data_IF_312039248113
#
_entry.id   IF_312039248113
#
_cell.length_a   1.000
_cell.length_b   1.000
_cell.length_c   1.000
_cell.angle_alpha   90.00
_cell.angle_beta   90.00
_cell.angle_gamma   90.00
#
_symmetry.space_group_name_H-M   'P 1'
#
loop_
_entity.id
_entity.type
_entity.pdbx_description
1 polymer ?
#
# COMPACT_ATOMS: atom_id res chain seq x y z
N UNK A 1 -6.82 13.86 -50.60
CA UNK A 1 -7.26 15.29 -50.20
C UNK A 1 -7.90 14.54 -48.76
N UNK A 2 -6.86 15.15 -47.42
CA UNK A 2 -8.24 14.45 -46.52
C UNK A 2 -7.29 15.12 -45.04
N UNK A 3 -6.09 15.50 -45.18
CA UNK A 3 -5.02 15.64 -44.05
C UNK A 3 -5.33 17.40 -43.52
N UNK A 4 -6.74 18.03 -43.12
CA UNK A 4 -6.48 19.15 -43.55
C UNK A 4 -6.55 19.70 -41.88
N UNK A 5 -5.50 19.77 -41.51
CA UNK A 5 -4.97 20.75 -40.03
C UNK A 5 -5.85 20.66 -38.88
N UNK A 6 -5.83 18.42 -38.30
CA UNK A 6 -6.31 18.65 -37.54
C UNK A 6 -5.55 18.57 -36.07
N UNK A 7 -4.04 18.93 -36.41
CA UNK A 7 -3.22 19.18 -35.37
C UNK A 7 -3.22 19.60 -33.90
N UNK A 8 -4.35 20.44 -33.51
CA UNK A 8 -4.42 21.22 -32.97
C UNK A 8 -5.38 20.61 -31.34
N UNK A 9 -6.63 20.57 -32.02
CA UNK A 9 -7.36 19.36 -31.34
C UNK A 9 -6.92 17.87 -30.91
N UNK A 10 -6.31 17.37 -32.01
CA UNK A 10 -6.20 15.68 -31.42
C UNK A 10 -4.45 16.11 -30.49
N UNK A 11 -3.45 16.57 -30.97
CA UNK A 11 -2.65 17.08 -30.10
C UNK A 11 -2.67 17.00 -28.49
N UNK A 12 -3.77 18.34 -28.57
CA UNK A 12 -4.17 18.65 -27.09
C UNK A 12 -4.94 17.58 -26.29
N UNK A 13 -5.52 16.46 -26.96
CA UNK A 13 -6.19 15.69 -26.66
C UNK A 13 -5.27 14.34 -26.34
N UNK A 14 -3.89 14.29 -26.92
CA UNK A 14 -2.80 13.48 -27.24
C UNK A 14 -1.90 13.49 -25.73
N UNK A 15 -1.86 14.90 -25.45
CA UNK A 15 -1.04 15.79 -24.46
C UNK A 15 -1.93 15.18 -23.06
N UNK A 16 -3.77 15.54 -23.13
CA UNK A 16 -4.26 15.39 -21.84
C UNK A 16 -4.32 13.90 -21.55
N UNK A 17 -4.04 13.11 -22.19
CA UNK A 17 -4.12 11.94 -22.12
C UNK A 17 -2.99 11.38 -21.75
N UNK A 18 -1.75 11.80 -22.38
CA UNK A 18 -0.68 11.48 -21.48
C UNK A 18 -0.47 11.99 -20.26
N UNK A 19 -0.54 13.52 -20.13
CA UNK A 19 -0.52 13.96 -18.22
C UNK A 19 -1.98 12.98 -17.52
N UNK A 20 -2.74 12.51 -17.44
CA UNK A 20 -3.87 12.09 -17.27
C UNK A 20 -3.52 10.82 -16.91
N UNK A 21 -2.32 9.65 -17.24
CA UNK A 21 -2.02 9.00 -17.20
C UNK A 21 -0.73 9.07 -16.22
N UNK A 22 -0.10 9.45 -16.50
CA UNK A 22 1.31 10.18 -16.05
C UNK A 22 0.58 10.52 -14.31
N UNK A 23 -0.66 11.09 -14.03
CA UNK A 23 -0.86 11.56 -12.52
C UNK A 23 -1.38 10.85 -12.28
N UNK A 24 -2.25 9.81 -12.98
CA UNK A 24 -2.61 8.63 -12.08
C UNK A 24 -1.65 7.74 -11.79
N UNK A 25 -0.57 7.24 -12.43
CA UNK A 25 0.98 6.53 -11.73
C UNK A 25 1.22 7.07 -10.69
N UNK A 26 1.16 8.73 -10.71
CA UNK A 26 1.62 9.22 -9.51
C UNK A 26 0.77 8.93 -8.55
N UNK A 27 -0.51 9.23 -8.22
CA UNK A 27 -1.09 8.93 -7.31
C UNK A 27 -1.09 7.53 -6.61
N UNK A 28 -0.76 6.29 -7.72
CA UNK A 28 -0.95 5.03 -7.66
C UNK A 28 0.67 4.85 -6.52
N UNK A 29 1.51 5.50 -7.25
CA UNK A 29 2.65 5.42 -6.63
C UNK A 29 2.57 6.08 -5.27
N UNK A 30 2.09 7.00 -4.82
CA UNK A 30 2.15 7.81 -3.57
C UNK A 30 1.11 6.53 -2.59
N UNK A 31 -0.09 6.43 -2.71
CA UNK A 31 -0.90 5.02 -2.27
C UNK A 31 -0.20 3.92 -1.59
N UNK A 32 0.79 3.68 -2.99
CA UNK A 32 1.24 2.64 -2.26
C UNK A 32 2.69 2.66 -1.42
N UNK A 33 2.96 3.76 -1.19
CA UNK A 33 3.67 4.58 -0.26
C UNK A 33 3.70 4.80 0.72
N UNK A 34 2.73 5.22 0.77
CA UNK A 34 1.49 5.21 1.80
C UNK A 34 1.08 4.49 2.78
N UNK A 35 0.61 2.94 2.09
CA UNK A 35 0.90 1.65 3.16
C UNK A 35 1.82 1.12 2.96
N UNK A 36 3.08 1.06 2.64
CA UNK A 36 4.00 1.13 3.32
C UNK A 36 4.84 1.56 4.44
N UNK A 37 4.46 3.01 4.50
CA UNK A 37 4.74 3.79 6.00
C UNK A 37 4.36 3.38 6.71
N UNK A 38 2.60 2.85 6.79
CA UNK A 38 1.76 2.82 7.46
C UNK A 38 2.06 1.16 8.47
N UNK A 39 2.42 0.19 7.34
CA UNK A 39 2.31 -0.92 7.65
C UNK A 39 3.83 -1.63 8.38
N UNK A 40 5.02 -0.94 7.48
CA UNK A 40 6.15 -0.98 8.05
C UNK A 40 6.60 0.00 9.69
N UNK A 41 5.91 0.54 10.10
CA UNK A 41 5.54 1.46 11.56
C UNK A 41 5.44 0.13 12.34
N UNK A 42 6.76 0.05 12.71
CA UNK A 42 6.50 -0.98 14.46
C UNK A 42 6.34 -2.36 14.23
N UNK A 43 7.42 -3.31 13.45
CA UNK A 43 6.82 -4.62 12.76
C UNK A 43 7.56 -5.36 13.99
N UNK A 44 8.12 -4.73 14.93
CA UNK A 44 8.19 -5.54 16.00
C UNK A 44 7.24 -5.90 17.45
N UNK A 45 6.80 -5.10 17.83
CA UNK A 45 5.26 -4.48 18.49
C UNK A 45 4.99 -6.13 18.63
N UNK A 46 3.97 -6.74 17.78
CA UNK A 46 3.32 -7.47 17.90
C UNK A 46 4.14 -8.47 18.45
N UNK A 47 5.16 -8.95 17.96
CA UNK A 47 6.10 -10.10 18.10
C UNK A 47 6.49 -10.32 19.80
N UNK A 48 6.96 -8.90 20.25
CA UNK A 48 7.52 -8.47 21.21
C UNK A 48 6.52 -8.87 22.86
N UNK A 49 5.19 -8.57 22.44
CA UNK A 49 3.45 -8.66 22.78
C UNK A 49 3.71 -10.16 22.83
N UNK A 50 3.65 -10.80 22.04
CA UNK A 50 3.17 -12.55 21.93
C UNK A 50 4.28 -13.19 22.92
N UNK A 51 5.57 -12.61 22.86
CA UNK A 51 6.80 -13.10 23.52
C UNK A 51 6.64 -13.04 25.52
N UNK A 52 6.05 -11.32 25.53
CA UNK A 52 5.88 -11.69 27.03
C UNK A 52 4.22 -12.20 27.64
N UNK A 53 3.64 -12.59 26.45
CA UNK A 53 2.40 -13.76 27.46
C UNK A 53 3.17 -14.58 27.32
N UNK A 54 3.80 -15.31 26.32
CA UNK A 54 4.36 -16.47 26.83
C UNK A 54 5.21 -16.71 28.07
N UNK A 55 5.74 -15.61 28.18
CA UNK A 55 6.55 -15.62 29.37
C UNK A 55 5.89 -15.29 30.64
N UNK A 56 5.06 -14.74 30.76
CA UNK A 56 3.85 -14.98 32.11
C UNK A 56 2.83 -15.95 31.92
N UNK A 57 3.17 -17.01 31.25
CA UNK A 57 2.22 -18.42 31.33
C UNK A 57 0.87 -18.83 30.90
N UNK A 58 0.59 -17.49 29.54
CA UNK A 58 -0.67 -16.76 30.00
C UNK A 58 -1.25 -17.79 28.71
N UNK A 59 -1.49 -19.20 28.48
CA UNK A 59 -1.79 -19.64 27.21
C UNK A 59 -2.72 -19.30 26.47
N UNK A 60 -4.13 -18.42 27.13
CA UNK A 60 -4.95 -17.41 26.77
C UNK A 60 -4.65 -16.09 26.23
N UNK A 61 -4.10 -15.47 26.57
CA UNK A 61 -3.24 -14.22 25.59
C UNK A 61 -2.45 -15.01 25.03
N UNK A 62 -1.37 -15.71 24.99
CA UNK A 62 -0.72 -16.33 23.86
C UNK A 62 -1.66 -16.29 22.49
N UNK A 63 -2.95 -17.19 22.90
CA UNK A 63 -3.46 -17.89 22.02
C UNK A 63 -3.89 -16.64 20.64
N UNK A 64 -4.83 -15.22 21.64
CA UNK A 64 -5.08 -13.79 21.29
C UNK A 64 -3.90 -13.35 20.14
N UNK A 65 -3.15 -13.12 20.60
CA UNK A 65 -1.72 -12.30 20.20
C UNK A 65 -0.99 -13.28 19.51
N UNK A 66 -1.17 -14.10 19.52
CA UNK A 66 -0.81 -15.19 18.41
C UNK A 66 -1.25 -14.98 16.84
N UNK A 67 -2.99 -14.40 17.25
CA UNK A 67 -3.85 -14.36 15.80
C UNK A 67 -3.40 -12.79 15.76
N UNK A 68 -3.48 -12.04 16.56
CA UNK A 68 -2.84 -10.45 15.98
C UNK A 68 -1.24 -10.36 15.31
N UNK A 69 -0.54 -11.28 15.47
CA UNK A 69 0.75 -11.21 15.37
C UNK A 69 0.77 -11.64 13.79
N UNK A 70 -0.41 -12.82 13.23
CA UNK A 70 -0.78 -13.83 12.07
C UNK A 70 -0.86 -12.72 11.38
N UNK A 71 -2.08 -11.77 11.78
CA UNK A 71 -3.04 -10.67 10.85
C UNK A 71 -2.02 -9.46 10.66
N UNK A 72 -1.25 -9.17 11.53
CA UNK A 72 0.08 -8.46 11.13
C UNK A 72 0.68 -8.91 10.43
N UNK A 73 1.37 -10.07 10.19
CA UNK A 73 2.08 -10.71 8.93
C UNK A 73 1.51 -10.85 7.86
N UNK A 74 0.33 -11.25 7.66
CA UNK A 74 -0.05 -10.98 6.88
C UNK A 74 -0.53 -9.85 6.14
N UNK A 75 -0.56 -8.43 6.96
CA UNK A 75 -0.60 -7.11 5.97
C UNK A 75 0.70 -6.95 5.54
N UNK A 76 1.68 -7.45 5.81
CA UNK A 76 2.97 -7.21 5.21
C UNK A 76 3.26 -7.66 4.26
N UNK A 77 2.20 -9.07 3.77
CA UNK A 77 2.57 -9.41 2.60
C UNK A 77 1.52 -8.96 1.43
N UNK A 78 0.82 -8.51 1.53
CA UNK A 78 -0.78 -7.81 0.75
C UNK A 78 0.08 -6.32 0.19
#
# INVERSE_FOLDING_TARGET
TGRKERGDPLNSAIDKMTKKTRDLRRQLRKAVMDHISDSFLETNVPLLVLIEAAKSGNEKEVKEYAQVFREHANKLVE
#
